data_IF_683153764142
#
_entry.id   IF_683153764142
#
_cell.length_a   1.000
_cell.length_b   1.000
_cell.length_c   1.000
_cell.angle_alpha   90.00
_cell.angle_beta   90.00
_cell.angle_gamma   90.00
#
_symmetry.space_group_name_H-M   'P 1'
#
loop_
_entity.id
_entity.type
_entity.pdbx_description
1 polymer ?
#
# COMPACT_ATOMS: atom_id res chain seq x y z
N UNK A 1 -8.65 12.22 -24.31
CA UNK A 1 -8.87 12.36 -23.03
C UNK A 1 -8.19 13.75 -22.43
N UNK A 2 -8.23 14.79 -22.32
CA UNK A 2 -7.58 15.53 -21.62
C UNK A 2 -8.22 15.66 -19.81
N UNK A 3 -6.75 15.12 -19.50
CA UNK A 3 -6.59 14.24 -18.15
C UNK A 3 -6.23 15.88 -17.47
N UNK A 4 -6.91 16.35 -16.20
CA UNK A 4 -7.51 17.55 -15.84
C UNK A 4 -5.91 17.19 -14.78
N UNK A 5 -4.45 18.34 -15.23
CA UNK A 5 -3.06 17.90 -14.80
C UNK A 5 -3.43 18.06 -13.25
N UNK A 6 -4.27 18.03 -12.10
CA UNK A 6 -4.65 18.45 -10.55
C UNK A 6 -4.90 17.86 -9.95
N UNK A 7 -5.62 16.74 -10.65
CA UNK A 7 -6.41 15.74 -9.95
C UNK A 7 -5.47 15.25 -8.66
N UNK A 8 -5.99 15.02 -7.65
CA UNK A 8 -5.48 14.47 -6.61
C UNK A 8 -6.58 13.42 -6.08
N UNK A 9 -6.35 12.11 -5.51
CA UNK A 9 -7.74 11.42 -4.73
C UNK A 9 -7.04 10.79 -3.80
N UNK A 10 -7.29 11.00 -2.41
CA UNK A 10 -7.44 10.23 -1.08
C UNK A 10 -8.81 9.64 -0.69
N UNK A 11 -8.28 8.59 -0.53
CA UNK A 11 -9.90 8.29 0.97
C UNK A 11 -9.39 8.70 2.11
N UNK A 12 -10.65 9.24 2.36
CA UNK A 12 -10.97 9.90 3.75
C UNK A 12 -12.24 9.43 4.76
N UNK A 13 -12.01 9.41 5.95
CA UNK A 13 -13.01 9.30 7.13
C UNK A 13 -13.41 11.09 6.86
N UNK A 14 -14.67 11.10 7.10
CA UNK A 14 -15.12 12.29 7.82
C UNK A 14 -13.80 12.98 8.85
N UNK A 15 -13.62 14.53 8.40
CA UNK A 15 -12.76 14.93 9.28
C UNK A 15 -11.28 15.06 9.11
N UNK A 16 -10.80 13.89 8.24
CA UNK A 16 -9.40 13.72 7.49
C UNK A 16 -9.81 14.85 5.85
N UNK A 17 -9.05 16.39 6.16
CA UNK A 17 -9.06 17.53 5.08
C UNK A 17 -10.36 17.61 4.51
N UNK A 18 -11.24 18.42 4.94
CA UNK A 18 -12.45 19.39 4.48
C UNK A 18 -11.72 19.77 2.79
N UNK A 19 -12.88 19.90 1.65
CA UNK A 19 -12.45 20.51 0.56
C UNK A 19 -12.55 22.16 1.16
N UNK A 20 -11.43 22.80 1.59
CA UNK A 20 -11.87 23.89 2.22
C UNK A 20 -11.44 25.27 0.95
N UNK A 21 -12.09 24.74 -0.15
CA UNK A 21 -12.48 25.16 -1.28
C UNK A 21 -13.50 26.62 -0.89
N UNK A 22 -14.42 26.38 0.03
CA UNK A 22 -15.25 27.28 0.95
C UNK A 22 -14.28 28.09 1.56
N UNK A 23 -13.34 28.02 2.12
CA UNK A 23 -11.97 29.16 2.47
C UNK A 23 -11.15 29.90 1.88
N UNK A 24 -11.33 29.78 0.46
CA UNK A 24 -10.71 30.61 -0.65
C UNK A 24 -9.30 30.12 -0.53
N UNK A 25 -9.66 28.77 0.12
CA UNK A 25 -7.72 28.37 -0.16
C UNK A 25 -7.85 27.07 -1.41
N UNK A 26 -7.16 27.09 -2.54
CA UNK A 26 -6.83 26.14 -3.37
C UNK A 26 -5.47 25.37 -3.44
N UNK A 27 -5.95 24.18 -2.74
CA UNK A 27 -4.78 22.96 -2.29
C UNK A 27 -4.21 22.28 -3.67
N UNK A 28 -5.01 22.14 -4.52
CA UNK A 28 -4.82 21.55 -5.71
C UNK A 28 -4.60 19.96 -5.49
N UNK A 29 -5.23 19.76 -4.41
CA UNK A 29 -5.69 18.69 -4.45
C UNK A 29 -7.00 18.49 -3.62
N UNK A 30 -7.61 17.28 -4.04
CA UNK A 30 -9.21 16.46 -3.91
C UNK A 30 -9.71 15.54 -3.16
N UNK A 31 -9.81 15.81 -2.30
CA UNK A 31 -10.38 14.82 -0.82
C UNK A 31 -12.08 14.06 -1.31
N UNK A 32 -12.17 13.06 -1.28
CA UNK A 32 -13.19 11.88 -2.21
C UNK A 32 -13.64 10.86 -0.76
N UNK A 33 -14.71 11.25 -0.15
CA UNK A 33 -14.91 10.88 1.20
C UNK A 33 -16.31 9.69 0.28
N UNK A 34 -15.86 8.01 0.55
CA UNK A 34 -16.72 7.23 0.27
C UNK A 34 -17.43 6.94 1.51
N UNK A 35 -19.00 7.17 0.96
CA UNK A 35 -20.01 7.11 1.88
C UNK A 35 -20.32 4.80 1.84
N UNK A 36 -19.61 4.12 2.60
CA UNK A 36 -19.80 2.47 2.43
C UNK A 36 -21.46 2.25 2.85
N UNK A 37 -21.91 2.97 3.46
CA UNK A 37 -23.02 3.03 3.30
C UNK A 37 -24.30 2.79 2.35
N UNK A 38 -23.86 4.13 1.21
CA UNK A 38 -24.80 4.47 0.04
C UNK A 38 -23.81 3.13 -0.92
N UNK A 39 -22.41 2.58 -0.66
CA UNK A 39 -21.80 1.83 -1.66
C UNK A 39 -22.42 0.62 -1.21
N UNK A 40 -22.76 -0.20 -0.35
CA UNK A 40 -23.33 -1.46 0.29
C UNK A 40 -24.51 -1.26 -0.22
N UNK A 41 -25.66 -0.51 -0.24
CA UNK A 41 -26.54 -0.13 -0.76
C UNK A 41 -26.53 -0.32 -2.39
N UNK A 42 -25.86 0.40 -2.74
CA UNK A 42 -25.29 0.38 -4.59
C UNK A 42 -24.78 -1.00 -5.13
N UNK A 43 -24.32 -1.97 -4.21
CA UNK A 43 -23.46 -2.92 -4.95
C UNK A 43 -21.95 -2.71 -5.31
N UNK A 44 -21.58 -1.64 -4.89
CA UNK A 44 -20.11 -0.83 -4.83
C UNK A 44 -20.47 -0.17 -6.13
N UNK A 45 -21.38 0.05 -7.31
CA UNK A 45 -21.35 0.48 -9.00
C UNK A 45 -19.97 1.44 -8.59
N UNK A 46 -19.68 2.17 -7.50
CA UNK A 46 -19.47 3.40 -7.68
C UNK A 46 -17.56 3.32 -7.40
N UNK A 47 -17.25 2.32 -6.56
CA UNK A 47 -16.02 1.85 -6.08
C UNK A 47 -15.29 1.14 -6.85
N UNK A 48 -15.21 0.94 -8.32
CA UNK A 48 -14.17 -0.12 -9.03
C UNK A 48 -12.86 1.05 -8.40
N UNK A 49 -12.21 0.06 -8.45
CA UNK A 49 -10.88 0.46 -8.00
C UNK A 49 -9.77 0.89 -8.96
N UNK A 50 -10.17 0.60 -10.10
CA UNK A 50 -9.35 0.87 -11.49
C UNK A 50 -9.34 2.50 -12.04
N UNK A 51 -10.83 2.93 -11.08
CA UNK A 51 -11.46 4.61 -11.77
C UNK A 51 -10.45 5.54 -11.34
N UNK A 52 -9.81 5.22 -10.15
CA UNK A 52 -8.60 5.95 -9.05
C UNK A 52 -7.63 5.87 -10.20
N UNK A 53 -7.04 5.14 -11.10
CA UNK A 53 -5.78 5.63 -11.78
C UNK A 53 -6.39 6.69 -12.76
N UNK A 54 -7.17 7.26 -13.03
CA UNK A 54 -7.29 8.60 -13.46
C UNK A 54 -7.08 9.79 -12.78
N UNK A 55 -6.17 9.33 -12.01
CA UNK A 55 -5.91 10.66 -10.91
C UNK A 55 -4.16 10.86 -11.18
N UNK A 56 -3.75 11.80 -11.25
CA UNK A 56 -1.99 11.83 -11.29
C UNK A 56 -1.62 11.50 -9.80
N UNK A 57 -2.23 11.96 -8.97
CA UNK A 57 -1.38 12.11 -7.68
C UNK A 57 -2.36 11.02 -6.60
N UNK A 58 -1.55 10.73 -6.29
CA UNK A 58 -2.43 9.53 -4.97
C UNK A 58 -1.87 9.83 -3.72
N UNK A 59 -2.92 9.91 -2.88
CA UNK A 59 -2.34 10.25 -1.29
C UNK A 59 -2.71 8.65 -0.33
N UNK A 60 -1.69 8.36 -0.03
CA UNK A 60 -1.83 7.43 1.21
C UNK A 60 -2.04 7.75 2.27
N UNK A 61 -3.05 6.99 3.03
CA UNK A 61 -3.49 7.62 4.72
C UNK A 61 -3.76 6.59 5.43
N UNK A 62 -3.15 6.25 6.38
CA UNK A 62 -3.12 5.00 7.64
C UNK A 62 -4.72 5.32 8.01
N UNK A 63 -5.72 3.87 7.99
CA UNK A 63 -6.27 3.75 8.82
C UNK A 63 -6.78 3.35 10.15
N UNK A 64 -7.16 2.82 11.00
CA UNK A 64 -7.15 2.35 12.36
C UNK A 64 -5.66 1.79 12.90
N UNK A 65 -5.20 1.26 11.75
CA UNK A 65 -3.53 0.61 11.55
C UNK A 65 -3.03 0.74 10.30
N UNK A 66 -2.14 0.29 9.23
CA UNK A 66 -1.73 0.36 7.98
C UNK A 66 -3.43 0.39 7.10
N UNK A 67 -3.32 0.54 5.76
CA UNK A 67 -4.78 0.93 5.14
C UNK A 67 -4.02 -0.15 3.56
N UNK A 68 -5.35 -0.94 3.58
CA UNK A 68 -5.29 -1.88 2.38
C UNK A 68 -5.13 -0.96 0.96
N UNK A 69 -5.14 0.16 1.08
CA UNK A 69 -5.42 0.76 -0.57
C UNK A 69 -4.24 1.17 -1.16
N UNK A 70 -2.85 0.90 -0.05
CA UNK A 70 -1.52 1.07 -0.35
C UNK A 70 -0.99 0.77 -2.12
N UNK A 71 -1.51 -0.63 -1.53
CA UNK A 71 -0.61 -1.77 -3.05
C UNK A 71 -1.88 -1.39 -4.18
N UNK A 72 -3.02 -1.19 -3.77
CA UNK A 72 -3.91 -0.32 -5.27
C UNK A 72 -3.46 0.85 -5.87
N UNK A 73 -2.80 2.06 -4.99
CA UNK A 73 -2.62 2.78 -5.42
C UNK A 73 -0.93 2.83 -5.92
N UNK A 74 -0.64 2.19 -5.32
CA UNK A 74 0.98 2.10 -6.22
C UNK A 74 0.42 0.92 -7.39
N UNK A 75 -0.28 0.19 -7.18
CA UNK A 75 -0.50 -0.43 -8.83
C UNK A 75 -0.71 0.72 -10.32
N UNK A 76 -1.30 2.56 -9.85
CA UNK A 76 -1.85 3.06 -10.73
C UNK A 76 -0.85 3.86 -11.60
N UNK A 77 0.73 3.56 -11.85
CA UNK A 77 1.51 4.19 -12.49
C UNK A 77 1.37 5.55 -11.99
N UNK A 78 0.77 6.30 -10.86
CA UNK A 78 0.92 7.55 -10.23
C UNK A 78 1.51 7.57 -9.26
N UNK A 79 2.28 8.96 -8.74
CA UNK A 79 2.93 9.43 -7.80
C UNK A 79 2.01 9.04 -6.37
N UNK A 80 2.55 8.35 -5.21
CA UNK A 80 2.13 8.16 -4.44
C UNK A 80 2.63 9.06 -3.02
N UNK A 81 1.65 9.94 -2.81
CA UNK A 81 2.07 10.71 -1.68
C UNK A 81 1.78 10.18 -0.63
N UNK A 82 2.66 9.43 0.73
CA UNK A 82 2.45 9.18 1.69
C UNK A 82 2.52 10.00 2.77
N UNK A 83 1.49 9.74 3.88
CA UNK A 83 1.53 10.46 5.02
C UNK A 83 2.58 9.47 5.92
N UNK A 84 3.32 9.84 6.25
CA UNK A 84 4.30 9.03 7.29
C UNK A 84 3.36 8.92 8.10
N UNK A 85 3.47 7.47 8.93
CA UNK A 85 2.53 6.17 9.71
C UNK A 85 3.63 5.85 10.72
N UNK A 86 3.44 5.07 11.69
CA UNK A 86 4.41 4.03 12.41
C UNK A 86 3.53 2.75 11.97
N UNK A 87 2.54 2.76 10.52
CA UNK A 87 1.85 1.19 10.39
C UNK A 87 2.82 1.02 9.50
N UNK A 88 3.21 -0.22 9.69
CA UNK A 88 3.78 -1.15 8.25
C UNK A 88 2.85 -1.80 8.00
N UNK A 89 2.82 -2.70 6.28
CA UNK A 89 2.64 -3.86 5.87
C UNK A 89 3.83 -4.51 5.59
N UNK A 90 3.39 -6.05 4.91
CA UNK A 90 5.10 -7.10 4.97
C UNK A 90 5.70 -5.96 3.95
N UNK A 91 4.96 -5.57 3.20
CA UNK A 91 5.87 -4.93 1.57
C UNK A 91 6.24 -3.78 1.94
N UNK A 92 5.94 -3.18 3.11
CA UNK A 92 6.37 -1.48 3.13
C UNK A 92 7.99 -1.25 3.74
N UNK A 93 8.45 -1.70 3.93
CA UNK A 93 9.68 -1.99 4.37
C UNK A 93 10.60 -2.23 2.98
N UNK A 94 10.21 -2.43 1.72
CA UNK A 94 10.76 -2.57 0.39
C UNK A 94 10.57 -0.99 -0.32
N UNK A 95 9.40 -0.47 -0.07
CA UNK A 95 9.31 1.37 -0.10
C UNK A 95 10.25 2.27 0.40
N UNK A 96 11.00 2.55 -1.20
CA UNK A 96 12.18 3.73 -0.86
C UNK A 96 11.89 4.87 -1.40
N UNK A 97 11.62 5.98 -0.32
CA UNK A 97 11.74 7.44 -1.21
C UNK A 97 12.71 7.35 -1.42
N UNK A 98 12.79 9.27 -2.26
CA UNK A 98 11.70 9.14 -2.99
C UNK A 98 11.86 8.76 -4.16
N UNK A 99 12.21 7.48 -4.32
CA UNK A 99 11.86 6.74 -5.58
C UNK A 99 10.43 5.88 -5.94
N UNK A 100 9.86 5.44 -5.12
CA UNK A 100 8.55 4.67 -4.69
C UNK A 100 7.48 5.33 -4.57
N UNK A 101 7.50 6.07 -3.75
CA UNK A 101 6.70 7.86 -3.12
C UNK A 101 7.49 8.75 -2.68
N UNK A 102 6.13 9.78 -2.48
CA UNK A 102 6.72 11.10 -1.85
C UNK A 102 6.38 10.89 -0.55
N UNK A 103 7.38 11.57 0.72
CA UNK A 103 7.21 10.67 2.19
C UNK A 103 6.48 13.00 2.18
N UNK A 104 5.06 12.62 2.83
CA UNK A 104 4.16 13.40 3.24
C UNK A 104 4.73 13.36 5.23
N UNK A 105 4.93 14.84 5.79
CA UNK A 105 5.00 15.01 7.08
C UNK A 105 3.36 15.30 7.57
N UNK A 106 3.23 13.76 8.53
CA UNK A 106 1.58 14.29 9.44
C UNK A 106 1.41 15.51 9.70
N UNK A 107 2.22 16.03 10.43
CA UNK A 107 2.03 17.57 11.13
C UNK A 107 1.98 18.40 10.25
N UNK A 108 2.19 18.48 9.13
CA UNK A 108 1.75 19.86 8.46
C UNK A 108 1.06 18.98 6.66
N UNK A 109 0.09 18.66 7.46
CA UNK A 109 -0.20 17.70 5.70
C UNK A 109 -0.91 18.29 4.47
N UNK A 110 -1.57 19.67 4.55
CA UNK A 110 -2.09 20.19 3.60
C UNK A 110 -0.78 20.79 3.28
N UNK A 111 -0.03 21.79 3.51
CA UNK A 111 0.84 22.39 2.80
C UNK A 111 1.84 21.56 2.29
N UNK A 112 2.35 20.28 2.89
CA UNK A 112 3.22 19.42 2.36
C UNK A 112 2.67 18.74 0.70
N UNK A 113 1.49 18.13 0.98
CA UNK A 113 1.08 17.82 -0.22
C UNK A 113 1.00 19.13 -1.49
N UNK A 114 0.25 19.82 -0.95
CA UNK A 114 0.59 21.10 -1.79
C UNK A 114 1.85 21.33 -2.59
N UNK A 115 2.56 21.10 -1.51
CA UNK A 115 4.10 21.19 -1.94
C UNK A 115 4.55 20.10 -3.10
N UNK A 116 4.13 18.72 -2.92
CA UNK A 116 4.61 17.68 -3.30
C UNK A 116 3.75 17.82 -4.93
N UNK A 117 2.36 18.38 -4.86
CA UNK A 117 1.52 18.51 -6.07
C UNK A 117 2.15 19.83 -7.21
N UNK A 118 2.57 20.58 -6.69
CA UNK A 118 3.19 21.79 -7.46
C UNK A 118 4.91 21.26 -8.06
N UNK A 119 5.51 20.68 -7.02
CA UNK A 119 6.96 20.37 -7.11
C UNK A 119 6.66 19.44 -8.38
N UNK A 120 5.76 17.73 -8.42
CA UNK A 120 5.67 17.29 -9.50
C UNK A 120 4.79 17.74 -10.67
N UNK A 121 4.21 18.60 -10.59
CA UNK A 121 3.69 19.41 -11.76
C UNK A 121 4.60 20.30 -12.56
N UNK A 122 5.68 20.94 -12.01
CA UNK A 122 6.85 21.73 -12.36
C UNK A 122 8.12 20.00 -12.51
N UNK A 123 8.28 19.26 -12.68
CA UNK A 123 8.66 17.66 -12.79
C UNK A 123 7.86 17.05 -13.20
N UNK A 124 7.22 16.57 -14.34
CA UNK A 124 6.58 16.12 -14.73
C UNK A 124 7.47 14.64 -15.52
N UNK A 125 8.33 14.52 -15.63
CA UNK A 125 9.21 13.61 -16.52
C UNK A 125 9.74 12.92 -14.51
N UNK A 126 9.98 13.76 -13.74
CA UNK A 126 10.57 12.40 -12.29
C UNK A 126 9.16 12.29 -11.39
N UNK A 127 8.05 12.54 -11.54
CA UNK A 127 7.10 12.38 -10.92
C UNK A 127 6.42 11.24 -11.78
N UNK A 128 6.48 11.24 -13.28
CA UNK A 128 6.27 10.01 -13.72
C UNK A 128 7.14 8.66 -13.57
N UNK A 129 8.22 9.17 -14.11
CA UNK A 129 9.06 8.17 -13.20
C UNK A 129 8.66 7.34 -11.69
N UNK A 130 8.71 8.20 -11.18
CA UNK A 130 8.40 7.63 -9.43
C UNK A 130 7.09 6.76 -9.50
N UNK A 131 6.03 7.30 -10.15
CA UNK A 131 4.79 6.55 -10.34
C UNK A 131 5.63 5.23 -11.23
N UNK A 132 5.60 5.10 -11.84
CA UNK A 132 6.40 3.61 -12.73
C UNK A 132 7.48 3.24 -11.68
N UNK A 133 8.26 3.72 -10.73
CA UNK A 133 8.93 2.98 -10.00
C UNK A 133 7.95 2.18 -8.79
N UNK A 134 7.20 2.64 -7.93
CA UNK A 134 6.22 2.62 -7.59
C UNK A 134 5.01 1.31 -7.98
N UNK A 135 5.17 1.25 -9.14
CA UNK A 135 3.77 0.36 -9.99
C UNK A 135 4.97 -1.09 -10.52
N UNK A 136 5.92 -0.79 -10.67
CA UNK A 136 6.96 -1.90 -11.04
C UNK A 136 7.24 -2.29 -9.76
N UNK A 137 7.80 -1.71 -8.47
CA UNK A 137 7.86 -2.53 -7.20
C UNK A 137 6.58 -3.44 -6.92
N UNK A 138 5.03 -2.98 -7.31
CA UNK A 138 4.23 -3.45 -7.17
C UNK A 138 3.89 -4.86 -7.86
N UNK A 139 4.74 -4.36 -9.25
CA UNK A 139 4.32 -6.28 -9.69
C UNK A 139 5.16 -7.14 -9.54
N UNK A 140 6.85 -6.01 -9.51
CA UNK A 140 7.78 -7.08 -10.22
C UNK A 140 8.44 -7.59 -8.08
N UNK A 141 8.01 -7.00 -6.94
CA UNK A 141 8.53 -7.00 -6.06
C UNK A 141 7.43 -7.50 -5.34
N UNK A 142 6.09 -7.50 -5.24
CA UNK A 142 4.96 -7.93 -4.52
C UNK A 142 3.69 -8.68 -5.99
N UNK A 143 4.61 -9.78 -6.65
CA UNK A 143 4.02 -10.71 -7.47
C UNK A 143 3.43 -12.00 -6.49
N UNK A 144 2.12 -12.70 -6.67
CA UNK A 144 1.75 -13.55 -5.79
C UNK A 144 2.56 -14.62 -5.68
N UNK A 145 3.74 -14.70 -6.33
CA UNK A 145 4.93 -15.81 -6.05
C UNK A 145 5.37 -15.36 -4.61
N UNK A 146 5.78 -14.25 -5.09
CA UNK A 146 6.65 -13.49 -3.90
C UNK A 146 5.59 -13.20 -2.23
N UNK A 147 4.88 -13.62 -2.56
CA UNK A 147 3.58 -13.20 -1.31
C UNK A 147 3.49 -14.32 -0.96
N UNK A 148 3.54 -15.45 -1.72
CA UNK A 148 3.28 -17.00 -0.65
C UNK A 148 4.52 -17.19 -0.21
N UNK A 149 5.91 -17.06 -0.76
CA UNK A 149 6.76 -17.43 -0.91
C UNK A 149 7.57 -16.51 1.08
N UNK A 150 7.10 -15.51 0.83
CA UNK A 150 6.90 -14.47 2.21
C UNK A 150 5.81 -15.37 3.42
N UNK A 151 5.33 -15.88 2.61
CA UNK A 151 4.19 -16.53 4.00
C UNK A 151 5.08 -17.51 4.57
N UNK A 152 5.43 -18.27 3.28
CA UNK A 152 5.80 -19.90 3.40
C UNK A 152 7.09 -19.45 4.35
N UNK A 153 7.92 -18.66 4.37
CA UNK A 153 9.61 -18.36 4.58
C UNK A 153 8.97 -17.97 6.70
N UNK A 154 7.79 -17.61 6.30
CA UNK A 154 7.25 -16.70 8.25
C UNK A 154 6.92 -17.84 9.10
N UNK A 155 6.13 -18.97 8.67
CA UNK A 155 5.74 -20.22 8.77
C UNK A 155 6.92 -20.82 9.19
N UNK A 156 7.95 -20.94 8.43
CA UNK A 156 8.82 -22.28 8.47
C UNK A 156 9.81 -21.18 9.60
N UNK A 157 10.33 -20.33 9.48
CA UNK A 157 11.49 -19.34 10.52
C UNK A 157 10.56 -19.77 11.82
N UNK A 158 9.21 -19.33 11.78
CA UNK A 158 8.47 -19.22 13.31
C UNK A 158 8.55 -20.57 13.13
N UNK A 159 8.38 -21.53 12.91
CA UNK A 159 8.36 -22.78 13.44
C UNK A 159 9.73 -23.68 13.78
N UNK A 160 10.59 -23.15 13.45
CA UNK A 160 12.42 -23.29 13.53
C UNK A 160 12.40 -22.90 15.37
N UNK A 161 11.96 -21.71 15.55
CA UNK A 161 11.93 -21.26 17.05
C UNK A 161 11.34 -22.14 17.82
N UNK A 162 10.58 -22.92 17.59
CA UNK A 162 9.56 -24.00 18.48
C UNK A 162 10.40 -24.75 19.67
N UNK A 163 10.70 -24.61 20.97
CA UNK A 163 10.95 -25.12 22.28
C UNK A 163 10.53 -26.67 21.93
N UNK A 164 8.85 -26.67 21.67
CA UNK A 164 8.45 -28.20 21.80
C UNK A 164 8.01 -28.53 20.74
N UNK A 165 7.43 -30.03 20.89
CA UNK A 165 6.74 -30.51 19.74
C UNK A 165 5.41 -30.24 19.59
N UNK A 166 4.94 -29.57 18.64
CA UNK A 166 3.39 -29.87 18.36
C UNK A 166 2.18 -30.71 18.95
N UNK A 167 1.20 -30.93 19.12
CA UNK A 167 0.32 -32.04 19.01
C UNK A 167 -1.08 -31.29 18.35
N UNK A 168 -1.66 -31.87 17.91
CA UNK A 168 -3.14 -31.79 17.69
C UNK A 168 -3.88 -31.64 18.97
N UNK A 169 -4.82 -30.54 19.56
CA UNK A 169 -5.54 -30.17 20.28
C UNK A 169 -6.72 -30.98 19.91
N UNK A 170 -7.95 -31.75 21.05
CA UNK A 170 -8.95 -32.70 21.15
C UNK A 170 -9.71 -32.20 20.30
N UNK A 171 -10.24 -30.68 20.28
CA UNK A 171 -11.03 -29.79 19.88
C UNK A 171 -10.30 -29.15 18.52
N UNK A 172 -9.42 -29.29 17.62
CA UNK A 172 -9.31 -28.90 16.59
C UNK A 172 -9.66 -29.96 14.98
N UNK A 173 -10.19 -28.46 14.30
CA UNK A 173 -11.15 -28.99 13.24
C UNK A 173 -10.35 -28.79 12.23
N UNK A 174 -10.02 -29.88 11.12
CA UNK A 174 -9.36 -29.89 10.13
C UNK A 174 -9.82 -28.97 8.72
N UNK A 175 -8.88 -28.46 8.35
CA UNK A 175 -9.34 -27.41 7.42
C UNK A 175 -8.54 -28.11 6.11
N UNK A 176 -9.31 -28.92 5.26
CA UNK A 176 -8.98 -29.47 4.29
C UNK A 176 -9.48 -28.45 2.96
N UNK A 177 -8.68 -27.67 1.91
CA UNK A 177 -8.91 -26.90 1.24
C UNK A 177 -10.26 -27.54 0.29
N UNK A 178 -11.13 -27.84 0.25
CA UNK A 178 -12.29 -28.22 -0.10
C UNK A 178 -13.37 -27.91 0.75
N UNK A 179 -13.01 -27.96 2.39
CA UNK A 179 -13.95 -28.02 3.47
C UNK A 179 -14.00 -26.64 3.90
N UNK A 180 -12.84 -25.33 3.65
CA UNK A 180 -12.74 -24.08 3.66
C UNK A 180 -13.77 -23.32 2.73
N UNK A 181 -14.23 -23.77 1.54
CA UNK A 181 -15.17 -23.10 0.41
C UNK A 181 -16.45 -23.52 0.83
N UNK A 182 -16.34 -24.88 1.82
CA UNK A 182 -17.67 -25.30 2.18
C UNK A 182 -18.64 -24.38 2.48
N UNK A 183 -18.30 -23.85 4.11
CA UNK A 183 -19.03 -23.31 4.77
C UNK A 183 -19.74 -21.67 3.74
N UNK A 184 -18.76 -21.31 2.81
CA UNK A 184 -18.94 -20.05 1.66
C UNK A 184 -19.91 -19.66 1.21
N UNK A 185 -20.70 -18.73 0.93
CA UNK A 185 -21.96 -19.14 -0.10
C UNK A 185 -21.68 -17.77 -1.24
N UNK A 186 -22.16 -17.83 -2.06
CA UNK A 186 -22.43 -16.60 -3.25
C UNK A 186 -21.03 -16.38 -3.83
N UNK A 187 -20.16 -15.38 -3.77
CA UNK A 187 -19.10 -14.83 -4.36
C UNK A 187 -17.91 -15.09 -3.19
N UNK A 188 -18.45 -15.29 -2.29
CA UNK A 188 -17.48 -15.11 -1.31
C UNK A 188 -16.89 -16.98 -1.88
N UNK A 189 -17.99 -18.09 -2.05
CA UNK A 189 -17.56 -19.41 -2.52
C UNK A 189 -16.40 -19.32 -3.44
N UNK A 190 -17.17 -18.55 -4.41
CA UNK A 190 -16.54 -18.51 -6.21
C UNK A 190 -14.77 -18.08 -5.78
N UNK A 191 -15.02 -17.04 -5.24
CA UNK A 191 -13.24 -16.43 -5.26
C UNK A 191 -12.37 -17.19 -4.08
N UNK A 192 -12.97 -18.04 -3.20
CA UNK A 192 -12.16 -19.19 -2.41
C UNK A 192 -11.95 -20.53 -3.71
N UNK A 193 -12.66 -20.95 -4.03
CA UNK A 193 -12.12 -21.64 -5.11
C UNK A 193 -11.75 -21.64 -6.61
N UNK A 194 -11.51 -20.15 -7.21
CA UNK A 194 -10.75 -19.51 -8.04
C UNK A 194 -9.35 -19.08 -7.28
N UNK A 195 -9.11 -19.13 -6.00
CA UNK A 195 -7.99 -18.86 -4.89
C UNK A 195 -7.02 -19.85 -5.01
N UNK A 196 -8.09 -20.96 -5.05
CA UNK A 196 -7.65 -22.68 -4.49
C UNK A 196 -6.29 -22.91 -5.61
N UNK A 197 -4.91 -23.38 -5.12
CA UNK A 197 -3.92 -23.86 -5.91
C UNK A 197 -4.25 -25.48 -6.24
N UNK A 198 -4.11 -25.62 -7.13
CA UNK A 198 -4.13 -26.69 -7.77
C UNK A 198 -2.89 -27.98 -7.56
N UNK A 199 -1.97 -27.30 -7.62
CA UNK A 199 -0.97 -28.42 -7.82
C UNK A 199 0.06 -27.72 -6.70
N UNK A 200 0.92 -28.83 -6.39
CA UNK A 200 2.37 -28.31 -5.25
C UNK A 200 3.34 -27.67 -6.22
N UNK A 201 3.61 -26.28 -5.88
CA UNK A 201 5.32 -25.89 -6.97
C UNK A 201 6.43 -26.67 -7.00
N UNK A 202 6.52 -27.11 -8.55
CA UNK A 202 8.00 -28.08 -8.79
C UNK A 202 9.07 -27.47 -8.56
N UNK A 203 9.19 -26.04 -7.58
CA UNK A 203 10.55 -25.74 -7.96
C UNK A 203 10.62 -25.45 -6.11
N UNK A 204 11.91 -25.21 -5.74
CA UNK A 204 12.14 -25.18 -4.34
C UNK A 204 11.70 -23.77 -3.67
N UNK A 205 11.32 -23.61 -2.51
CA UNK A 205 11.44 -21.92 -2.41
C UNK A 205 12.37 -21.66 -2.32
N UNK A 206 12.48 -20.07 -2.61
CA UNK A 206 13.49 -19.09 -2.24
C UNK A 206 14.37 -19.09 -1.10
N UNK A 207 15.56 -19.09 -1.21
CA UNK A 207 16.67 -18.89 -0.11
C UNK A 207 16.15 -17.61 0.12
N UNK A 208 16.04 -17.65 1.71
CA UNK A 208 16.42 -15.51 2.45
C UNK A 208 17.77 -15.71 2.29
N UNK A 209 18.17 -14.25 2.22
CA UNK A 209 19.44 -13.95 2.77
C UNK A 209 19.39 -13.79 4.32
N UNK A 210 20.97 -13.78 4.44
CA UNK A 210 21.22 -13.49 6.13
C UNK A 210 20.06 -12.66 6.44
N UNK A 211 19.95 -12.43 7.74
CA UNK A 211 19.70 -11.06 8.45
C UNK A 211 20.37 -9.65 8.19
N UNK A 212 19.74 -8.60 8.52
CA UNK A 212 20.32 -7.48 8.31
C UNK A 212 21.36 -7.26 9.82
N UNK A 213 22.25 -7.29 9.74
CA UNK A 213 23.65 -6.74 10.67
C UNK A 213 22.31 -5.25 11.40
N UNK A 214 23.08 -5.25 12.82
CA UNK A 214 22.65 -3.89 13.44
C UNK A 214 23.47 -2.75 12.41
N UNK A 215 24.43 -2.66 11.92
CA UNK A 215 25.19 -1.49 11.42
C UNK A 215 24.24 -1.45 10.09
N UNK A 216 23.85 -2.07 9.20
CA UNK A 216 23.11 -2.27 8.10
C UNK A 216 21.53 -1.68 8.04
N UNK A 217 20.78 -2.14 9.64
CA UNK A 217 19.77 -1.66 9.83
C UNK A 217 19.71 -0.18 10.47
N UNK A 218 20.84 0.50 11.02
CA UNK A 218 21.52 1.84 11.34
C UNK A 218 21.65 2.62 10.07
N UNK A 219 22.20 2.17 8.95
CA UNK A 219 22.62 2.92 7.77
C UNK A 219 21.16 3.37 7.25
N UNK A 220 20.58 1.79 7.07
CA UNK A 220 18.80 1.93 6.51
C UNK A 220 17.93 3.30 7.41
N UNK A 221 18.19 3.15 8.06
CA UNK A 221 17.20 4.22 9.44
C UNK A 221 18.17 5.61 8.58
N UNK A 222 19.34 5.65 8.62
CA UNK A 222 19.78 7.18 8.62
C UNK A 222 19.69 7.26 6.99
N UNK A 223 19.54 6.62 6.05
CA UNK A 223 19.73 7.16 4.60
C UNK A 223 18.01 7.68 4.91
N UNK A 224 17.29 6.69 5.43
CA UNK A 224 16.06 7.47 5.09
C UNK A 224 15.68 8.70 5.77
N UNK A 225 16.36 9.00 6.96
CA UNK A 225 16.19 10.42 7.46
C UNK A 225 16.69 11.63 6.53
N UNK A 226 17.44 10.88 5.82
CA UNK A 226 18.81 12.16 5.58
C UNK A 226 17.37 12.39 3.77
N UNK A 227 16.91 11.49 3.25
CA UNK A 227 16.38 11.34 1.97
C UNK A 227 15.14 12.89 3.23
N UNK A 228 14.57 11.97 3.84
CA UNK A 228 13.50 13.32 5.04
C UNK A 228 13.31 14.70 4.80
N UNK A 229 14.77 14.73 5.53
CA UNK A 229 15.43 15.78 5.90
C UNK A 229 15.88 16.51 4.04
N UNK A 230 16.14 16.14 3.11
CA UNK A 230 16.31 16.40 1.59
C UNK A 230 14.91 17.42 1.61
N UNK A 231 14.46 16.12 1.21
CA UNK A 231 12.32 16.68 1.26
C UNK A 231 11.80 18.38 1.94
N UNK A 232 11.88 18.09 3.10
CA UNK A 232 11.66 19.12 4.12
C UNK A 232 12.68 20.33 3.88
N UNK A 233 14.51 20.24 3.55
CA UNK A 233 14.17 21.06 2.70
C UNK A 233 14.08 21.86 1.51
N UNK A 234 13.88 20.66 0.68
CA UNK A 234 12.70 21.54 -0.85
C UNK A 234 11.68 22.80 -0.38
N UNK A 235 10.62 22.11 0.82
CA UNK A 235 9.49 22.95 0.92
C UNK A 235 9.85 24.44 1.51
N UNK A 236 11.53 24.43 2.08
CA UNK A 236 11.78 25.47 2.57
C UNK A 236 12.44 26.55 1.91
N UNK A 237 12.21 26.57 0.54
CA UNK A 237 12.91 27.66 -0.89
C UNK A 237 11.46 27.33 -1.66
#
# INVERSE_FOLDING_TARGET
>A
MTLNPSLVRGMSKPGSTTNDSAAGKDWNARLFALDWGVANRNGFKGSNLAEQCRYRYKIYVQGRSWSVSEKYILACDSPMLAIDTPFEDFFSRGLVPPRHYWPVDPKDKCRAVKFAVDWGNAHPALAQRMGKEGSGFAREEMSMDYVYDYMLHVLTQYAALLRYKPTVPENAVELCPESMACSAQGRDREFMMESREMYVAGYEPCTLPPPFTAEEEREMAAREEDVRRKVVKMKGR
#
